data_IF_802219544038
#
_entry.id   IF_802219544038
#
_cell.length_a   1.000
_cell.length_b   1.000
_cell.length_c   1.000
_cell.angle_alpha   90.00
_cell.angle_beta   90.00
_cell.angle_gamma   90.00
#
_symmetry.space_group_name_H-M   'P 1'
#
loop_
_entity.id
_entity.type
_entity.pdbx_description
1 polymer ?
#
# COMPACT_ATOMS: atom_id res chain seq x y z
N UNK A 1 25.10 -11.50 17.17
CA UNK A 1 25.55 -11.40 15.80
C UNK A 1 24.84 -10.63 14.86
N UNK A 2 23.80 -10.62 14.87
CA UNK A 2 22.74 -9.78 13.78
C UNK A 2 23.10 -8.14 13.96
N UNK A 3 23.46 -7.66 15.15
CA UNK A 3 23.82 -6.23 15.80
C UNK A 3 25.15 -6.10 15.29
N UNK A 4 26.24 -6.92 15.13
CA UNK A 4 27.97 -6.99 14.83
C UNK A 4 27.99 -7.20 13.55
N UNK A 5 26.82 -7.47 12.79
CA UNK A 5 27.46 -7.52 10.98
C UNK A 5 26.99 -6.16 10.89
N UNK A 6 25.74 -5.09 11.46
CA UNK A 6 25.35 -4.03 10.67
C UNK A 6 26.31 -2.53 11.61
N UNK A 7 26.77 -2.85 12.50
CA UNK A 7 28.31 -2.04 13.30
C UNK A 7 29.62 -2.32 12.97
N UNK A 8 29.49 -2.79 12.40
CA UNK A 8 30.83 -3.53 11.68
C UNK A 8 31.82 -3.70 12.83
N UNK A 9 31.39 -4.28 14.35
CA UNK A 9 32.18 -4.08 15.70
C UNK A 9 31.75 -5.74 15.97
N UNK A 10 32.52 -6.26 16.42
CA UNK A 10 32.40 -7.43 17.45
C UNK A 10 32.01 -6.84 19.08
N UNK A 11 31.39 -8.18 18.97
CA UNK A 11 30.64 -8.45 20.44
C UNK A 11 31.62 -7.85 21.76
N UNK A 12 32.82 -7.84 21.46
CA UNK A 12 34.15 -7.40 22.94
C UNK A 12 34.10 -5.92 22.65
N UNK A 13 34.30 -5.44 21.12
CA UNK A 13 34.34 -4.22 20.94
C UNK A 13 33.07 -2.92 21.30
N UNK A 14 31.97 -3.54 20.85
CA UNK A 14 31.04 -2.72 21.08
C UNK A 14 30.76 -2.88 22.86
N UNK A 15 31.25 -3.94 23.52
CA UNK A 15 30.70 -4.04 24.87
C UNK A 15 31.93 -2.89 25.73
N UNK A 16 32.90 -2.93 24.95
CA UNK A 16 34.38 -2.09 25.58
C UNK A 16 33.69 -0.22 24.92
N UNK A 17 33.23 0.10 23.84
CA UNK A 17 32.78 1.10 23.36
C UNK A 17 31.65 2.10 24.25
N UNK A 18 30.66 0.99 24.99
CA UNK A 18 29.90 1.76 26.13
C UNK A 18 30.27 2.31 26.77
N UNK A 19 30.61 3.20 27.48
CA UNK A 19 31.02 4.25 28.40
C UNK A 19 29.84 4.41 29.67
N UNK A 20 28.76 3.75 29.45
CA UNK A 20 27.43 4.16 30.47
C UNK A 20 27.35 3.40 31.31
N UNK A 21 26.65 4.27 32.70
CA UNK A 21 26.02 3.43 33.51
C UNK A 21 25.12 2.31 33.75
N UNK A 22 24.71 2.29 32.42
CA UNK A 22 23.35 1.35 31.95
C UNK A 22 24.15 -0.09 31.98
N UNK A 23 23.70 -1.18 32.18
CA UNK A 23 23.93 -2.78 31.70
C UNK A 23 24.35 -2.82 31.00
N UNK A 24 25.49 -3.51 30.55
CA UNK A 24 25.63 -3.29 28.80
C UNK A 24 24.44 -4.24 28.02
N UNK A 25 24.01 -5.11 28.68
CA UNK A 25 23.36 -6.94 28.17
C UNK A 25 21.62 -6.19 27.95
N UNK A 26 21.58 -4.81 28.53
CA UNK A 26 19.89 -3.75 28.30
C UNK A 26 19.77 -3.27 27.09
N UNK A 27 21.36 -2.78 27.14
CA UNK A 27 21.67 -1.86 26.12
C UNK A 27 21.82 -2.59 24.97
N UNK A 28 21.72 -3.61 24.72
CA UNK A 28 22.28 -4.83 23.72
C UNK A 28 21.08 -5.44 23.37
N UNK A 29 20.09 -5.77 24.30
CA UNK A 29 18.35 -5.99 24.04
C UNK A 29 17.89 -4.91 23.40
N UNK A 30 17.96 -3.56 23.71
CA UNK A 30 17.07 -2.47 23.02
C UNK A 30 17.55 -2.09 21.67
N UNK A 31 19.02 -2.77 21.54
CA UNK A 31 19.55 -2.20 20.09
C UNK A 31 19.02 -3.44 18.87
N UNK A 32 19.01 -4.44 19.66
CA UNK A 32 18.46 -5.39 19.15
C UNK A 32 16.65 -5.63 18.76
N UNK A 33 16.48 -5.23 19.84
CA UNK A 33 14.98 -4.87 19.17
C UNK A 33 14.50 -3.35 18.33
N UNK A 34 15.54 -2.58 18.84
CA UNK A 34 15.10 -1.55 18.05
C UNK A 34 15.42 -1.72 16.24
N UNK A 35 16.53 -2.89 15.76
CA UNK A 35 16.92 -3.19 15.05
C UNK A 35 15.53 -4.07 13.58
N UNK A 36 15.22 -4.85 14.83
CA UNK A 36 13.40 -5.42 14.53
C UNK A 36 12.80 -4.70 13.97
N UNK A 37 12.18 -3.70 14.68
CA UNK A 37 11.15 -2.76 14.65
C UNK A 37 11.46 -1.89 13.20
N UNK A 38 12.47 -1.80 12.91
CA UNK A 38 12.96 -1.14 11.63
C UNK A 38 12.64 -1.83 10.77
N UNK A 39 13.49 -3.09 10.63
CA UNK A 39 12.65 -4.34 9.40
C UNK A 39 11.35 -4.64 9.54
N UNK A 40 10.68 -4.89 10.25
CA UNK A 40 9.77 -4.94 10.36
C UNK A 40 8.72 -3.86 9.80
N UNK A 41 9.25 -2.60 10.36
CA UNK A 41 8.37 -1.05 9.83
C UNK A 41 8.54 -1.65 8.33
N UNK A 42 10.10 -2.07 7.67
CA UNK A 42 10.46 -1.87 6.67
C UNK A 42 9.65 -3.33 5.06
N UNK A 43 9.59 -4.15 5.92
CA UNK A 43 8.06 -5.78 5.73
C UNK A 43 6.93 -5.06 5.25
N UNK A 44 6.33 -4.25 6.18
CA UNK A 44 5.02 -3.60 5.91
C UNK A 44 5.18 -2.47 4.75
N UNK A 45 6.08 -1.89 4.81
CA UNK A 45 5.71 -0.57 3.60
C UNK A 45 6.18 -1.44 2.56
N UNK A 46 7.03 -2.11 2.17
CA UNK A 46 7.57 -2.53 0.59
C UNK A 46 6.07 -3.76 0.65
N UNK A 47 5.20 -4.16 1.53
CA UNK A 47 4.40 -5.00 1.15
C UNK A 47 2.97 -4.10 1.17
N UNK A 48 2.71 -3.24 2.06
CA UNK A 48 2.09 -1.99 1.33
C UNK A 48 2.28 -2.00 -0.29
N UNK A 49 3.04 -1.30 -0.72
CA UNK A 49 3.30 -0.78 -2.00
C UNK A 49 3.41 -2.10 -2.77
N UNK A 50 3.77 -2.97 -2.56
CA UNK A 50 3.63 -4.46 -3.85
C UNK A 50 2.08 -4.94 -3.52
N UNK A 51 1.10 -4.52 -3.08
CA UNK A 51 -0.21 -4.77 -3.02
C UNK A 51 -0.48 -3.71 -3.53
N UNK A 52 -0.68 -2.37 -3.36
CA UNK A 52 -1.44 -1.30 -4.24
C UNK A 52 -0.92 -1.37 -5.46
N UNK A 53 0.32 -1.82 -6.15
CA UNK A 53 0.73 -2.35 -7.51
C UNK A 53 0.38 -3.60 -7.99
N UNK A 54 0.26 -4.06 -6.81
CA UNK A 54 -0.93 -5.84 -8.10
C UNK A 54 -2.03 -5.02 -7.82
N UNK A 55 -2.94 -4.06 -7.23
CA UNK A 55 -4.29 -4.04 -6.79
C UNK A 55 -4.54 -3.08 -8.42
N UNK A 56 -3.88 -2.07 -8.47
CA UNK A 56 -3.63 -1.18 -10.22
C UNK A 56 -3.38 -1.94 -10.92
N UNK A 57 -2.75 -2.93 -11.06
CA UNK A 57 -2.49 -3.89 -12.38
C UNK A 57 -4.19 -4.37 -12.69
N UNK A 58 -4.72 -5.22 -11.72
CA UNK A 58 -6.19 -6.08 -11.32
C UNK A 58 -7.22 -5.01 -12.02
N UNK A 59 -6.68 -3.65 -11.68
CA UNK A 59 -8.05 -2.83 -12.17
C UNK A 59 -7.79 -2.46 -13.39
N UNK A 60 -6.68 -1.87 -13.84
CA UNK A 60 -5.82 -2.18 -15.59
C UNK A 60 -6.36 -3.15 -16.41
N UNK A 61 -6.26 -4.52 -16.07
CA UNK A 61 -6.45 -5.92 -16.55
C UNK A 61 -8.18 -5.36 -16.55
N UNK A 62 -9.16 -5.59 -15.64
CA UNK A 62 -10.59 -5.42 -15.45
C UNK A 62 -10.86 -4.09 -16.46
N UNK A 63 -10.72 -3.08 -16.99
CA UNK A 63 -10.62 -1.89 -17.65
C UNK A 63 -10.71 -2.10 -19.14
N UNK A 64 -9.12 -3.18 -19.29
CA UNK A 64 -8.88 -3.00 -20.54
C UNK A 64 -9.45 -4.43 -21.01
N UNK A 65 -9.89 -5.49 -20.37
CA UNK A 65 -10.07 -7.05 -20.85
C UNK A 65 -12.16 -6.74 -21.17
N UNK A 66 -12.70 -5.59 -20.70
CA UNK A 66 -14.08 -5.48 -20.50
C UNK A 66 -14.01 -3.85 -21.50
N UNK A 67 -13.11 -3.54 -22.30
CA UNK A 67 -12.96 -2.67 -23.06
C UNK A 67 -14.04 -1.59 -22.45
N UNK A 68 -13.82 -0.99 -21.76
CA UNK A 68 -14.46 -0.34 -20.83
C UNK A 68 -13.92 1.55 -21.59
N UNK A 69 -13.24 1.31 -22.20
CA UNK A 69 -12.88 3.08 -23.18
C UNK A 69 -13.96 2.79 -24.13
N UNK A 70 -14.78 1.96 -24.29
CA UNK A 70 -15.85 1.75 -25.20
C UNK A 70 -16.60 0.65 -25.30
N UNK A 71 -17.74 0.82 -24.48
CA UNK A 71 -18.35 -0.16 -23.77
C UNK A 71 -19.61 -0.44 -25.07
N UNK A 72 -19.49 -0.36 -26.49
CA UNK A 72 -20.66 -0.54 -27.47
C UNK A 72 -20.79 -1.95 -27.36
N UNK A 73 -19.64 -2.16 -27.06
CA UNK A 73 -20.04 -4.41 -27.17
C UNK A 73 -20.72 -4.75 -25.53
N UNK A 74 -20.68 -4.11 -24.74
CA UNK A 74 -21.09 -4.57 -23.51
C UNK A 74 -22.64 -4.04 -23.58
N UNK A 75 -23.10 -2.56 -24.15
CA UNK A 75 -24.35 -2.51 -24.43
C UNK A 75 -25.21 -2.83 -25.45
N UNK A 76 -24.70 -3.32 -26.14
CA UNK A 76 -25.35 -3.66 -27.45
C UNK A 76 -25.51 -5.09 -27.02
N UNK A 77 -25.21 -6.04 -25.74
CA UNK A 77 -25.39 -7.20 -25.37
C UNK A 77 -26.68 -6.77 -24.55
N UNK A 78 -26.91 -5.39 -24.11
CA UNK A 78 -28.06 -4.94 -22.79
C UNK A 78 -27.36 -5.24 -21.47
N UNK A 79 -26.11 -4.66 -21.38
CA UNK A 79 -24.76 -4.60 -20.47
C UNK A 79 -25.32 -3.41 -20.13
N UNK A 80 -25.53 -2.87 -19.06
CA UNK A 80 -25.63 -1.44 -18.34
C UNK A 80 -24.13 -1.69 -17.80
N UNK A 81 -23.16 -0.75 -18.58
CA UNK A 81 -21.94 -0.65 -17.74
C UNK A 81 -21.55 0.19 -16.53
N UNK A 82 -22.70 1.13 -16.48
CA UNK A 82 -22.89 2.05 -15.06
C UNK A 82 -22.85 1.36 -14.10
N UNK A 83 -24.04 0.66 -14.49
CA UNK A 83 -24.47 -0.13 -13.32
C UNK A 83 -23.63 -1.38 -12.45
N UNK A 84 -22.89 -1.97 -13.96
CA UNK A 84 -21.99 -3.17 -13.71
C UNK A 84 -20.67 -2.97 -12.81
N UNK A 85 -20.15 -1.65 -13.71
CA UNK A 85 -18.75 -1.35 -13.19
C UNK A 85 -18.84 -0.27 -12.43
N UNK A 86 -19.69 0.85 -12.12
CA UNK A 86 -19.69 1.62 -11.89
C UNK A 86 -18.79 3.11 -12.42
N UNK A 87 -17.81 3.51 -11.07
CA UNK A 87 -17.16 4.50 -11.34
C UNK A 87 -15.41 4.08 -11.28
N UNK A 88 -15.34 2.71 -12.23
CA UNK A 88 -14.04 2.37 -11.96
C UNK A 88 -12.70 2.93 -12.98
N UNK A 89 -13.56 3.27 -13.52
CA UNK A 89 -12.00 4.25 -14.22
C UNK A 89 -11.37 5.34 -13.36
N UNK A 90 -12.53 6.21 -12.26
CA UNK A 90 -12.13 6.75 -11.17
C UNK A 90 -11.52 6.03 -10.05
N UNK A 91 -11.70 5.55 -9.48
CA UNK A 91 -11.24 4.53 -8.72
C UNK A 91 -9.60 4.11 -9.11
N UNK A 92 -9.69 3.47 -10.31
CA UNK A 92 -8.19 3.08 -11.00
C UNK A 92 -7.40 4.43 -11.10
N UNK A 93 -7.80 5.46 -11.47
CA UNK A 93 -6.80 6.92 -11.61
C UNK A 93 -6.50 6.99 -9.71
N UNK A 94 -7.83 7.03 -8.97
CA UNK A 94 -6.77 7.49 -7.74
C UNK A 94 -5.93 6.39 -7.23
N UNK A 95 -6.02 4.80 -7.59
CA UNK A 95 -5.10 4.05 -7.16
C UNK A 95 -3.94 4.38 -7.88
N UNK A 96 -3.90 4.88 -9.40
CA UNK A 96 -2.60 5.13 -9.66
C UNK A 96 -1.88 6.60 -9.03
N UNK A 97 -2.51 7.17 -9.01
CA UNK A 97 -2.13 8.82 -7.82
C UNK A 97 -1.60 8.08 -6.68
N UNK A 98 -2.24 7.15 -5.72
CA UNK A 98 -1.57 6.82 -4.72
C UNK A 98 -0.33 5.94 -4.63
N UNK A 99 -0.57 5.01 -5.63
CA UNK A 99 0.77 4.43 -6.04
C UNK A 99 2.08 5.28 -5.97
N UNK A 100 2.00 6.10 -7.15
CA UNK A 100 2.77 6.98 -7.71
C UNK A 100 3.52 7.90 -6.24
N UNK A 101 2.74 8.33 -5.00
CA UNK A 101 3.04 8.98 -3.84
C UNK A 101 3.45 7.81 -2.81
N UNK A 102 3.12 6.86 -3.17
CA UNK A 102 3.75 5.37 -2.26
C UNK A 102 5.69 5.46 -2.82
N UNK A 103 5.69 5.49 -3.58
CA UNK A 103 7.02 5.24 -4.78
C UNK A 103 7.49 6.48 -4.47
N UNK A 104 7.09 8.03 -4.44
CA UNK A 104 7.66 9.24 -4.32
C UNK A 104 8.29 8.74 -2.56
N UNK A 105 7.14 8.86 -1.98
CA UNK A 105 7.68 8.35 -0.57
C UNK A 105 8.88 7.76 -0.34
N UNK A 106 9.03 6.57 -0.79
CA UNK A 106 10.59 5.61 -0.74
C UNK A 106 11.43 5.82 -1.60
N UNK A 107 11.30 6.58 -2.88
CA UNK A 107 12.46 6.41 -3.40
C UNK A 107 13.59 7.34 -2.78
N UNK A 108 14.78 6.71 -2.84
CA UNK A 108 15.79 7.48 -2.94
C UNK A 108 16.26 8.05 -1.27
N UNK A 109 15.09 7.52 0.06
CA UNK A 109 15.06 7.64 1.29
C UNK A 109 15.58 6.71 1.88
N UNK A 110 16.18 6.67 3.24
CA UNK A 110 16.31 5.70 4.46
C UNK A 110 15.59 5.01 5.54
N UNK A 111 15.34 3.81 5.61
CA UNK A 111 14.40 3.28 6.00
C UNK A 111 13.51 4.35 6.98
N UNK A 112 14.27 4.78 7.82
CA UNK A 112 13.56 5.80 8.56
C UNK A 112 13.04 7.05 8.05
N UNK A 113 13.45 7.77 6.97
CA UNK A 113 13.08 8.76 6.25
C UNK A 113 11.46 8.71 5.60
N UNK A 114 11.48 6.81 5.01
CA UNK A 114 9.93 6.69 4.89
C UNK A 114 9.03 7.17 5.19
N UNK A 115 8.06 8.33 4.81
CA UNK A 115 6.84 8.49 5.61
C UNK A 115 5.70 8.52 5.10
N UNK A 116 5.46 7.35 4.69
CA UNK A 116 3.93 6.85 4.14
C UNK A 116 2.99 7.49 4.66
N UNK A 117 2.83 7.52 5.95
CA UNK A 117 1.80 8.16 6.36
C UNK A 117 0.91 9.20 5.55
N UNK A 118 1.33 10.36 5.37
CA UNK A 118 1.29 11.55 4.57
C UNK A 118 0.73 11.48 3.51
N UNK A 119 1.10 9.96 3.04
CA UNK A 119 0.19 9.90 1.14
C UNK A 119 -1.30 9.49 1.87
N UNK A 120 -1.18 8.79 2.30
CA UNK A 120 -3.08 8.66 3.26
C UNK A 120 -3.65 9.77 3.40
N UNK A 121 -2.77 10.84 3.87
CA UNK A 121 -3.61 12.07 4.56
C UNK A 121 -4.09 12.91 3.09
N UNK A 122 -3.25 12.81 2.13
CA UNK A 122 -2.98 13.44 1.17
C UNK A 122 -4.56 13.36 -0.06
N UNK A 123 -4.55 11.81 -0.10
CA UNK A 123 -5.62 11.08 -0.73
C UNK A 123 -6.95 10.71 0.07
N UNK A 124 -6.74 11.18 1.26
CA UNK A 124 -8.39 10.70 2.28
C UNK A 124 -9.44 11.14 1.84
N UNK A 125 -9.40 12.51 1.58
CA UNK A 125 -10.49 12.64 1.21
C UNK A 125 -11.61 12.12 -0.37
N UNK A 126 -10.31 12.26 -1.04
CA UNK A 126 -10.51 11.46 -2.67
C UNK A 126 -11.05 10.68 -2.64
N UNK A 127 -10.52 9.40 -1.92
CA UNK A 127 -10.82 8.21 -1.30
C UNK A 127 -12.12 7.78 -0.81
N UNK A 128 -12.71 8.70 0.14
CA UNK A 128 -13.81 8.73 0.64
C UNK A 128 -14.89 8.97 -0.48
N UNK A 129 -14.90 9.85 -1.14
CA UNK A 129 -15.49 10.28 -2.41
C UNK A 129 -15.62 8.97 -3.49
N UNK A 130 -14.46 8.78 -4.01
CA UNK A 130 -14.23 7.79 -5.02
C UNK A 130 -14.96 6.67 -4.83
N UNK A 131 -14.40 6.02 -3.84
CA UNK A 131 -14.90 4.42 -2.78
C UNK A 131 -16.26 4.54 -2.29
N UNK A 132 -16.90 5.48 -1.72
CA UNK A 132 -17.77 6.31 -1.46
C UNK A 132 -18.80 5.79 -2.68
N UNK A 133 -18.93 6.40 -3.66
CA UNK A 133 -19.49 5.85 -4.86
C UNK A 133 -19.56 4.90 -5.50
N UNK A 134 -18.16 3.81 -5.39
CA UNK A 134 -18.24 2.65 -5.94
C UNK A 134 -18.70 1.65 -5.44
N UNK A 135 -18.49 1.91 -3.93
CA UNK A 135 -19.34 0.69 -2.80
C UNK A 135 -20.71 0.80 -2.47
N UNK A 136 -21.53 2.11 -3.29
CA UNK A 136 -22.59 2.44 -2.80
C UNK A 136 -23.41 1.78 -4.23
N UNK A 137 -22.66 1.73 -5.66
CA UNK A 137 -22.93 1.28 -6.97
C UNK A 137 -22.78 -0.48 -6.67
N UNK A 138 -21.47 -0.73 -6.20
CA UNK A 138 -21.45 -2.43 -6.16
C UNK A 138 -22.83 -2.95 -5.26
N UNK A 139 -23.37 -1.97 -4.10
CA UNK A 139 -24.83 -2.54 -3.41
C UNK A 139 -25.82 -3.18 -3.92
N UNK A 140 -25.89 -1.70 -5.18
CA UNK A 140 -27.11 -1.88 -6.47
C UNK A 140 -26.73 -3.04 -7.40
N UNK A 141 -25.49 -2.74 -7.98
CA UNK A 141 -25.22 -4.48 -8.85
C UNK A 141 -25.27 -5.76 -8.18
N UNK A 142 -24.93 -5.96 -7.37
CA UNK A 142 -25.26 -7.20 -6.33
C UNK A 142 -26.73 -7.24 -6.33
N UNK A 143 -27.56 -6.46 -5.80
CA UNK A 143 -28.96 -6.32 -5.69
C UNK A 143 -29.89 -6.80 -7.16
N UNK A 144 -29.08 -5.77 -8.12
CA UNK A 144 -29.68 -6.51 -9.76
C UNK A 144 -29.19 -7.99 -10.02
N UNK A 145 -27.93 -8.32 -10.15
CA UNK A 145 -27.97 -8.99 -10.30
C UNK A 145 -28.28 -10.89 -9.72
N UNK A 146 -28.99 -10.64 -8.14
CA UNK A 146 -29.85 -11.57 -7.81
C UNK A 146 -31.09 -11.24 -8.08
N UNK A 147 -31.55 -10.57 -9.01
CA UNK A 147 -32.95 -10.22 -9.52
C UNK A 147 -33.07 -10.95 -10.58
N UNK A 148 -31.89 -11.46 -11.24
CA UNK A 148 -31.76 -11.53 -12.92
C UNK A 148 -31.17 -13.24 -12.66
N UNK A 149 -30.57 -14.03 -11.31
CA UNK A 149 -31.26 -15.18 -11.29
C UNK A 149 -32.75 -16.42 -11.46
#
# INVERSE_FOLDING_TARGET
IYIFSYSGLNKEEFLSSVETEANPTDIFQQEEQRLKNIEQRQNVISELVYTEKEYVRDLKITYETFNLHNPTFLERRGIDVQIVFGNLLEVLNLAEDFLDLLQLAMKGKSEEDQCVGSCFLQVADKMKLVYGLYCMNHDNALTLFEKVR
#
